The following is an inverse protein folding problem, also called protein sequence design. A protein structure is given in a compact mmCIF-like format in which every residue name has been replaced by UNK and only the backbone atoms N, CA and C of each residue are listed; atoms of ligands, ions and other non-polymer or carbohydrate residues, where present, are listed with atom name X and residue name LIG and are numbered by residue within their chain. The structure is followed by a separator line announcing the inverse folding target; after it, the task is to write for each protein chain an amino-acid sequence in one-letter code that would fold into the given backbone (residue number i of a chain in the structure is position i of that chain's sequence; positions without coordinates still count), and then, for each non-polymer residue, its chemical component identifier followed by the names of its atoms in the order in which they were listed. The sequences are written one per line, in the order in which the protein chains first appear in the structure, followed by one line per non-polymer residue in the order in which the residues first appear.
data_IF_791007222978
#
_entry.id   IF_791007222978
#
_cell.length_a   1.000
_cell.length_b   1.000
_cell.length_c   1.000
_cell.angle_alpha   90.00
_cell.angle_beta   90.00
_cell.angle_gamma   90.00
#
_symmetry.space_group_name_H-M   'P 1'
#
loop_
_entity.id
_entity.type
_entity.pdbx_description
1 polymer ?
#
# COMPACT_ATOMS: atom_id res chain seq x y z
N UNK A 1 -10.37 11.57 10.31
CA UNK A 1 -10.28 9.95 9.94
C UNK A 1 -8.54 9.82 9.78
N UNK A 2 -8.55 8.27 10.15
CA UNK A 2 -7.05 7.50 9.84
C UNK A 2 -7.69 6.31 8.89
N UNK A 3 -7.16 6.31 8.02
CA UNK A 3 -6.99 5.08 6.99
C UNK A 3 -6.26 3.84 6.65
N UNK A 4 -6.18 3.10 7.03
CA UNK A 4 -4.71 1.94 6.92
C UNK A 4 -5.35 1.44 5.72
N UNK A 5 -4.02 0.85 4.53
CA UNK A 5 -4.17 0.24 3.56
C UNK A 5 -3.14 -0.86 3.87
N UNK A 6 -3.48 -2.10 3.38
CA UNK A 6 -2.22 -2.95 2.84
C UNK A 6 -2.40 -3.38 1.40
N UNK A 7 -1.14 -4.45 0.97
CA UNK A 7 -1.14 -5.14 -0.02
C UNK A 7 -0.23 -5.46 -0.58
N UNK A 8 0.48 -6.38 -1.58
CA UNK A 8 1.21 -6.74 -2.04
C UNK A 8 2.10 -5.49 -2.59
N UNK A 9 3.48 -4.78 -2.91
CA UNK A 9 4.43 -3.91 -3.21
C UNK A 9 4.04 -3.53 -4.60
N UNK A 10 3.55 -4.97 -5.50
CA UNK A 10 3.43 -4.95 -7.17
C UNK A 10 2.23 -3.84 -7.12
N UNK A 11 2.62 -3.19 -8.45
CA UNK A 11 1.17 -2.27 -9.13
C UNK A 11 0.44 -2.94 -8.83
N UNK A 12 0.10 -3.76 -9.28
CA UNK A 12 -1.87 -4.32 -9.14
C UNK A 12 -2.58 -4.06 -8.24
N UNK A 13 -1.71 -3.77 -6.86
CA UNK A 13 -2.30 -3.23 -5.48
C UNK A 13 -2.22 -1.84 -4.84
N UNK A 14 -1.56 -1.28 -5.62
CA UNK A 14 -1.09 0.44 -5.39
C UNK A 14 -1.61 0.80 -6.32
N UNK A 15 -1.81 0.89 -7.72
CA UNK A 15 -2.62 1.92 -8.33
C UNK A 15 -4.26 1.67 -8.29
N UNK A 16 -4.73 0.54 -7.61
CA UNK A 16 -5.99 0.50 -7.15
C UNK A 16 -5.77 1.28 -5.83
N UNK A 17 -5.29 1.41 -5.12
CA UNK A 17 -5.34 2.20 -3.90
C UNK A 17 -5.31 3.50 -3.92
N UNK A 18 -4.19 4.01 -4.62
CA UNK A 18 -4.09 5.42 -5.27
C UNK A 18 -5.53 5.70 -5.63
N UNK A 19 -5.85 5.37 -6.53
CA UNK A 19 -7.48 5.40 -7.05
C UNK A 19 -8.41 5.67 -6.17
N UNK A 20 -8.81 4.68 -5.42
CA UNK A 20 -9.46 5.16 -3.98
C UNK A 20 -8.81 5.95 -3.09
N UNK A 21 -7.54 6.89 -3.02
CA UNK A 21 -7.46 7.96 -1.65
C UNK A 21 -7.46 8.87 -2.63
N UNK A 22 -7.50 9.13 -4.17
CA UNK A 22 -7.81 10.42 -5.22
C UNK A 22 -9.25 10.63 -4.98
N UNK A 23 -10.08 9.44 -5.29
CA UNK A 23 -11.18 9.45 -4.95
C UNK A 23 -12.27 9.79 -3.48
N UNK A 24 -11.40 9.13 -2.35
CA UNK A 24 -12.22 9.64 -1.37
C UNK A 24 -11.51 10.91 -1.06
N UNK A 25 -10.29 11.58 -1.40
CA UNK A 25 -9.94 13.36 -1.18
C UNK A 25 -10.81 14.21 -1.72
N UNK A 26 -11.77 13.86 -3.23
CA UNK A 26 -12.37 14.50 -3.95
C UNK A 26 -13.79 14.21 -3.17
N UNK A 27 -14.39 13.43 -2.29
CA UNK A 27 -15.88 13.38 -1.97
C UNK A 27 -15.95 13.78 -0.51
N UNK A 28 -14.46 14.05 -0.05
CA UNK A 28 -14.45 14.01 1.56
C UNK A 28 -13.18 15.76 1.14
N UNK A 29 -13.50 16.82 1.18
CA UNK A 29 -12.82 18.12 1.05
C UNK A 29 -12.52 18.35 2.70
N UNK A 30 -12.00 18.15 3.60
CA UNK A 30 -11.99 17.84 4.53
C UNK A 30 -10.54 17.80 5.03
N UNK A 31 -9.34 18.18 5.72
CA UNK A 31 -8.40 17.85 5.80
C UNK A 31 -8.07 17.39 7.18
N UNK A 32 -8.50 16.49 7.50
CA UNK A 32 -8.37 15.20 8.52
C UNK A 32 -8.01 14.04 8.25
N UNK A 33 -7.77 13.93 7.13
CA UNK A 33 -7.82 12.83 6.83
C UNK A 33 -5.92 12.11 6.75
N UNK A 34 -6.10 11.15 7.22
CA UNK A 34 -4.10 10.61 7.33
C UNK A 34 -4.67 8.86 6.73
N UNK A 35 -3.78 9.14 5.68
CA UNK A 35 -3.18 7.55 5.17
C UNK A 35 -2.31 7.39 5.72
N UNK A 36 -2.29 5.73 5.80
CA UNK A 36 -1.32 5.05 6.33
C UNK A 36 -1.23 4.05 5.18
N UNK A 37 -0.19 3.16 5.40
CA UNK A 37 0.20 1.95 4.02
C UNK A 37 1.17 1.23 4.95
N UNK A 38 0.87 -0.36 5.04
CA UNK A 38 1.45 -1.41 5.70
C UNK A 38 1.81 -2.73 4.39
N UNK A 39 3.40 -2.96 3.96
CA UNK A 39 3.66 -3.38 3.16
C UNK A 39 4.84 -4.16 3.10
N UNK A 40 5.15 -5.28 1.77
CA UNK A 40 6.12 -5.23 1.83
C UNK A 40 7.19 -4.30 1.33
N UNK A 41 8.62 -4.44 1.31
CA UNK A 41 9.47 -3.59 0.69
C UNK A 41 9.34 -3.79 -0.41
N UNK A 42 9.08 -2.56 -1.40
CA UNK A 42 8.73 -2.27 -2.63
C UNK A 42 9.58 -0.63 -3.38
N UNK A 43 10.40 -0.94 -4.37
CA UNK A 43 11.19 0.36 -4.82
C UNK A 43 9.73 0.94 -5.57
N UNK A 44 9.07 0.87 -5.92
CA UNK A 44 8.18 1.65 -7.16
C UNK A 44 6.89 1.88 -6.82
N UNK A 45 6.26 1.04 -5.86
CA UNK A 45 4.70 0.72 -5.43
C UNK A 45 4.87 2.42 -4.13
N UNK A 46 5.80 1.93 -3.57
CA UNK A 46 6.11 2.90 -2.16
C UNK A 46 6.63 4.16 -2.29
N UNK A 47 7.05 4.40 -3.36
CA UNK A 47 7.40 6.12 -3.84
C UNK A 47 5.94 6.72 -4.43
N UNK A 48 5.17 5.59 -5.86
CA UNK A 48 3.89 6.40 -5.65
C UNK A 48 3.11 6.41 -4.33
N UNK A 49 2.44 5.49 -3.44
CA UNK A 49 2.22 6.20 -2.11
C UNK A 49 2.93 7.24 -1.63
N UNK A 50 4.14 7.51 -1.56
CA UNK A 50 4.83 8.45 -0.71
C UNK A 50 4.41 9.95 -1.81
N UNK A 51 4.25 9.87 -3.00
CA UNK A 51 3.78 11.04 -3.46
C UNK A 51 2.21 11.42 -3.09
N UNK A 52 1.35 10.16 -3.31
CA UNK A 52 0.09 10.55 -2.41
C UNK A 52 0.11 10.78 -1.16
N UNK A 53 1.19 11.21 -0.84
CA UNK A 53 1.20 11.74 1.19
C UNK A 53 0.84 10.58 2.08
N UNK A 54 1.18 9.07 2.16
CA UNK A 54 1.30 7.90 2.67
C UNK A 54 1.98 7.78 3.83
N UNK A 55 1.57 7.51 5.32
CA UNK A 55 2.45 7.36 6.05
C UNK A 55 2.86 5.95 5.90
N UNK A 56 3.93 5.35 5.31
CA UNK A 56 4.25 4.06 4.82
C UNK A 56 4.82 3.16 6.29
N UNK A 57 4.68 2.25 6.24
CA UNK A 57 5.22 0.92 7.21
C UNK A 57 5.86 -0.15 6.39
N UNK A 58 6.93 -0.58 6.46
CA UNK A 58 6.92 -1.29 5.56
C UNK A 58 7.47 -2.80 6.75
N UNK A 59 6.66 -4.57 6.10
CA UNK A 59 7.36 -5.01 6.82
C UNK A 59 7.60 -6.62 6.33
N UNK A 60 8.06 -7.25 6.47
CA UNK A 60 8.66 -8.53 6.26
C UNK A 60 7.07 -9.29 5.91
N UNK A 61 7.11 -9.64 4.28
CA UNK A 61 6.31 -10.33 3.63
C UNK A 61 6.12 -11.07 2.85
N UNK A 62 5.35 -12.15 2.02
CA UNK A 62 5.84 -13.17 0.64
C UNK A 62 4.81 -13.37 0.95
N UNK A 63 4.72 -14.65 -0.50
CA UNK A 63 3.94 -15.82 -0.73
C UNK A 63 4.29 -17.16 0.25
N UNK A 64 3.30 -17.44 1.15
CA UNK A 64 3.21 -18.92 1.66
C UNK A 64 2.76 -19.85 0.72
N UNK A 65 4.07 -20.57 0.07
CA UNK A 65 4.11 -21.39 -1.39
C UNK A 65 2.98 -22.87 -0.73
N UNK A 66 2.40 -23.22 -1.21
CA UNK A 66 1.76 -24.20 -0.46
C UNK A 66 2.82 -25.99 -1.16
N UNK A 67 3.63 -25.73 -1.62
CA UNK A 67 4.78 -26.60 -2.71
C UNK A 67 6.15 -26.27 -2.15
N UNK A 68 6.81 -27.56 -2.67
CA UNK A 68 8.19 -27.05 -2.84
C UNK A 68 9.00 -26.28 -3.29
N UNK A 69 9.74 -25.32 -2.55
CA UNK A 69 10.08 -23.67 -3.34
C UNK A 69 11.02 -23.37 -2.34
N UNK A 70 12.18 -22.86 -3.15
CA UNK A 70 13.22 -22.90 -2.22
C UNK A 70 13.30 -21.19 -1.85
N UNK A 71 12.16 -20.61 -2.33
CA UNK A 71 11.49 -19.47 -1.64
C UNK A 71 10.75 -19.45 -0.36
N UNK A 72 10.60 -20.29 -0.01
CA UNK A 72 10.23 -21.00 1.31
C UNK A 72 10.70 -21.22 2.56
N UNK A 73 12.48 -20.91 2.19
CA UNK A 73 13.35 -21.36 3.13
C UNK A 73 14.31 -19.80 3.37
#
# INVERSE_FOLDING_TARGET
MRILFTGGGTGGHVFPIVAIVREIRRIYQRNDLDFYYIGPKDEFGLILLAQEGFLIKTIISGKIRRYLSFENL
#
